data_IF_645275790320
#
_entry.id   IF_645275790320
#
_cell.length_a   1.000
_cell.length_b   1.000
_cell.length_c   1.000
_cell.angle_alpha   90.00
_cell.angle_beta   90.00
_cell.angle_gamma   90.00
#
_symmetry.space_group_name_H-M   'P 1'
#
loop_
_entity.id
_entity.type
_entity.pdbx_description
1 polymer ?
#
# COMPACT_ATOMS: atom_id res chain seq x y z
N UNK A 1 -17.31 -4.24 0.81
CA UNK A 1 -16.49 -5.23 0.18
C UNK A 1 -17.13 -5.71 -1.21
N UNK A 2 -18.78 -5.59 -1.20
CA UNK A 2 -19.33 -5.91 -2.21
C UNK A 2 -19.55 -4.78 -3.39
N UNK A 3 -19.14 -3.80 -3.53
CA UNK A 3 -18.80 -2.59 -4.44
C UNK A 3 -17.83 -2.26 -5.11
N UNK A 4 -16.51 -3.14 -4.47
CA UNK A 4 -15.56 -3.01 -5.29
C UNK A 4 -15.36 -3.98 -6.50
N UNK A 5 -16.25 -5.22 -6.88
CA UNK A 5 -15.94 -6.26 -7.70
C UNK A 5 -16.14 -5.73 -8.80
N UNK A 6 -17.64 -4.88 -9.08
CA UNK A 6 -17.37 -4.69 -10.68
C UNK A 6 -16.21 -3.71 -11.44
N UNK A 7 -15.60 -2.78 -10.15
CA UNK A 7 -15.01 -1.81 -10.56
C UNK A 7 -13.07 -2.42 -10.89
N UNK A 8 -12.96 -3.76 -10.66
CA UNK A 8 -11.87 -4.52 -10.44
C UNK A 8 -11.78 -5.33 -11.78
N UNK A 9 -13.10 -5.43 -12.47
CA UNK A 9 -13.39 -5.89 -14.02
C UNK A 9 -13.16 -5.08 -14.90
N UNK A 10 -13.50 -3.82 -14.60
CA UNK A 10 -14.06 -3.04 -15.60
C UNK A 10 -12.06 -2.00 -15.79
N UNK A 11 -11.50 -1.87 -15.17
CA UNK A 11 -10.64 -0.97 -14.82
C UNK A 11 -9.13 -1.53 -14.61
N UNK A 12 -9.16 -2.64 -14.00
CA UNK A 12 -7.94 -3.65 -14.28
C UNK A 12 -7.30 -3.22 -12.82
N UNK A 13 -6.07 -3.92 -12.20
CA UNK A 13 -5.47 -3.73 -10.63
C UNK A 13 -4.04 -3.19 -11.14
N UNK A 14 -3.45 -2.48 -10.73
CA UNK A 14 -1.86 -2.42 -10.82
C UNK A 14 -1.01 -2.37 -9.15
N UNK A 15 -0.07 -2.91 -9.42
CA UNK A 15 1.02 -2.74 -8.34
C UNK A 15 2.15 -2.18 -8.71
N UNK A 16 2.34 -1.97 -7.33
CA UNK A 16 3.96 -0.91 -7.15
C UNK A 16 4.65 -1.12 -6.10
N UNK A 17 5.88 -0.89 -6.10
CA UNK A 17 6.83 -0.44 -5.44
C UNK A 17 6.42 0.53 -4.06
N UNK A 18 5.99 0.02 -2.68
CA UNK A 18 5.50 1.00 -1.90
C UNK A 18 6.72 2.31 -1.04
N UNK A 19 6.61 3.08 -1.83
CA UNK A 19 7.78 4.05 -1.52
C UNK A 19 7.93 4.49 -0.26
N UNK A 20 7.09 4.96 1.12
CA UNK A 20 7.74 4.51 2.57
C UNK A 20 8.43 2.96 2.71
N UNK A 21 8.05 2.19 2.30
CA UNK A 21 8.90 0.88 2.33
C UNK A 21 10.31 1.15 1.75
N UNK A 22 10.48 1.28 0.22
CA UNK A 22 11.21 1.38 -0.08
C UNK A 22 12.61 2.35 0.61
N UNK A 23 12.05 3.10 0.73
CA UNK A 23 12.70 4.75 1.66
C UNK A 23 13.34 4.24 2.50
N UNK A 24 12.56 3.65 3.52
CA UNK A 24 12.66 3.02 4.81
C UNK A 24 13.80 1.83 4.97
N UNK A 25 13.79 0.93 3.58
CA UNK A 25 14.37 -0.31 3.55
C UNK A 25 16.26 0.75 3.22
N UNK A 26 16.07 1.64 2.36
CA UNK A 26 17.26 1.95 1.67
C UNK A 26 18.03 2.88 3.00
N UNK A 27 17.46 3.37 3.79
CA UNK A 27 17.72 4.57 4.72
C UNK A 27 18.10 4.11 6.06
N UNK A 28 17.77 2.36 6.17
CA UNK A 28 17.94 1.94 7.98
C UNK A 28 19.36 2.51 8.23
N UNK A 29 19.01 2.71 9.88
CA UNK A 29 20.46 3.81 10.04
C UNK A 29 20.38 5.18 9.94
N UNK A 30 20.59 5.27 8.36
CA UNK A 30 20.70 6.87 8.01
C UNK A 30 19.97 7.99 8.40
N UNK A 31 18.91 8.05 8.23
CA UNK A 31 17.84 9.01 8.79
C UNK A 31 17.56 9.64 10.61
N UNK A 32 18.88 9.21 11.12
CA UNK A 32 18.74 9.04 12.26
C UNK A 32 18.13 8.07 13.61
N UNK A 33 16.96 6.77 12.89
CA UNK A 33 16.23 6.01 13.38
C UNK A 33 17.65 4.79 14.41
N UNK A 34 17.13 4.60 15.11
CA UNK A 34 17.99 3.18 15.77
C UNK A 34 18.02 1.90 15.21
N UNK A 35 18.77 1.11 14.65
CA UNK A 35 19.07 0.00 13.86
C UNK A 35 17.84 -0.93 14.89
N UNK A 36 17.16 -1.80 13.99
CA UNK A 36 15.88 -2.39 14.78
C UNK A 36 14.66 -1.74 14.88
N UNK A 37 14.59 -0.49 14.84
CA UNK A 37 13.39 0.53 14.99
C UNK A 37 12.32 -0.27 13.48
N UNK A 38 13.21 -0.13 12.57
CA UNK A 38 13.23 -0.39 11.37
C UNK A 38 12.96 -1.65 10.72
N UNK A 39 13.51 -3.13 11.91
CA UNK A 39 13.39 -3.80 11.08
C UNK A 39 12.76 -4.83 10.83
N UNK A 40 11.09 -4.73 10.96
CA UNK A 40 10.29 -5.01 10.55
C UNK A 40 9.63 -4.52 9.42
N UNK A 41 9.99 -3.67 9.05
CA UNK A 41 9.85 -3.24 7.34
C UNK A 41 10.73 -3.75 6.66
N UNK A 42 11.73 -3.85 7.24
CA UNK A 42 12.94 -4.27 6.29
C UNK A 42 12.94 -5.57 5.76
N UNK A 43 12.26 -6.52 6.26
CA UNK A 43 11.75 -8.02 5.92
C UNK A 43 10.29 -7.62 5.22
N UNK A 44 9.74 -7.05 5.21
CA UNK A 44 8.53 -6.61 3.94
C UNK A 44 8.78 -6.35 2.67
N UNK A 45 7.87 -7.45 2.23
CA UNK A 45 8.18 -7.12 0.64
C UNK A 45 7.76 -5.45 0.18
N UNK A 46 8.15 -5.05 -0.70
CA UNK A 46 8.24 -3.68 -1.46
C UNK A 46 7.14 -3.44 -2.38
N UNK A 47 7.11 -4.14 -3.04
CA UNK A 47 5.68 -4.21 -3.75
C UNK A 47 4.58 -4.15 -3.53
N UNK A 48 3.87 -3.62 -2.93
CA UNK A 48 2.95 -3.15 -1.98
C UNK A 48 1.16 -2.08 -2.23
N UNK A 49 2.39 -1.50 -2.94
CA UNK A 49 1.05 -0.05 -3.59
C UNK A 49 -0.06 -0.55 -4.39
N UNK A 50 -0.94 -0.99 -4.59
CA UNK A 50 -1.82 -0.94 -5.09
C UNK A 50 -3.13 -0.15 -5.75
N UNK A 51 -3.28 0.34 -7.08
CA UNK A 51 -4.39 1.03 -7.42
C UNK A 51 -5.15 -0.15 -8.34
N UNK A 52 -6.67 0.84 -7.75
CA UNK A 52 -7.87 -0.43 -8.57
C UNK A 52 -8.21 1.01 -9.44
N UNK A 53 -8.58 0.20 -10.53
CA UNK A 53 -10.00 1.70 -11.42
C UNK A 53 -9.27 2.67 -12.48
N UNK A 54 -9.68 3.10 -12.97
CA UNK A 54 -8.70 4.63 -13.50
C UNK A 54 -7.30 4.67 -13.48
N UNK A 55 -7.39 4.87 -12.15
CA UNK A 55 -5.48 5.50 -11.79
C UNK A 55 -4.98 4.09 -12.04
N UNK A 56 -5.18 3.36 -12.11
CA UNK A 56 -4.38 1.84 -12.72
C UNK A 56 -4.36 1.54 -13.79
N UNK A 57 -4.93 1.97 -14.34
CA UNK A 57 -4.74 2.76 -16.05
C UNK A 57 -3.32 3.65 -15.96
N UNK A 58 -3.92 5.02 -15.61
CA UNK A 58 -3.04 6.01 -15.63
C UNK A 58 -1.77 5.26 -15.00
N UNK A 59 -1.42 4.76 -14.02
CA UNK A 59 0.09 4.57 -13.25
C UNK A 59 0.80 3.67 -14.30
N UNK A 60 -0.29 2.83 -14.55
CA UNK A 60 1.07 1.51 -15.74
C UNK A 60 1.49 2.37 -16.93
N UNK A 61 0.68 3.12 -17.32
CA UNK A 61 1.13 3.97 -18.61
C UNK A 61 2.23 5.02 -18.35
N UNK A 62 2.15 5.71 -17.22
CA UNK A 62 2.81 6.68 -16.98
C UNK A 62 4.22 6.30 -16.05
N UNK A 63 4.30 5.29 -15.23
CA UNK A 63 5.13 4.85 -14.28
C UNK A 63 5.63 3.65 -14.21
N UNK A 64 7.38 3.04 -15.02
CA UNK A 64 7.41 2.00 -15.02
C UNK A 64 7.79 1.04 -14.00
N UNK A 65 7.52 1.83 -12.85
CA UNK A 65 7.38 0.80 -11.58
C UNK A 65 5.93 -0.22 -11.33
N UNK A 66 5.23 0.56 -12.08
CA UNK A 66 3.47 -0.12 -11.95
C UNK A 66 3.77 -1.26 -13.04
N UNK A 67 2.81 -2.91 -12.38
CA UNK A 67 2.37 -3.63 -13.20
C UNK A 67 0.63 -4.22 -13.07
N UNK A 68 0.25 -4.52 -14.00
CA UNK A 68 -0.98 -5.22 -14.00
C UNK A 68 -0.86 -6.39 -13.01
N UNK A 69 -1.73 -6.68 -12.23
CA UNK A 69 -2.09 -8.21 -11.65
C UNK A 69 -3.52 -8.56 -11.86
N UNK A 70 -3.83 -9.80 -11.69
CA UNK A 70 -5.22 -10.08 -11.27
C UNK A 70 -5.89 -10.18 -10.05
N UNK A 71 -6.81 -10.50 -10.41
CA UNK A 71 -8.05 -10.66 -8.86
C UNK A 71 -7.09 -11.92 -8.03
N UNK A 72 -6.74 -13.05 -8.45
CA UNK A 72 -5.87 -13.57 -8.12
C UNK A 72 -4.86 -13.61 -7.08
N UNK A 73 -3.73 -12.91 -7.77
CA UNK A 73 -2.47 -12.17 -7.47
C UNK A 73 -2.92 -11.19 -6.45
N UNK A 74 -3.80 -10.29 -6.70
CA UNK A 74 -4.55 -9.47 -5.40
C UNK A 74 -5.14 -10.10 -4.18
N UNK A 75 -5.60 -11.18 -4.01
CA UNK A 75 -5.90 -11.97 -2.95
C UNK A 75 -4.96 -12.50 -2.29
N UNK A 76 -3.91 -13.32 -2.80
CA UNK A 76 -2.19 -13.71 -2.51
C UNK A 76 -1.71 -13.18 -1.69
N UNK A 77 -1.66 -11.49 -2.73
CA UNK A 77 -0.75 -10.60 -1.55
C UNK A 77 -1.75 -10.51 -0.86
N UNK A 78 -2.55 -9.56 -0.88
CA UNK A 78 -3.11 -9.26 0.59
C UNK A 78 -3.57 -10.16 1.67
N UNK A 79 -3.83 -11.26 1.40
CA UNK A 79 -3.79 -12.46 2.96
C UNK A 79 -2.30 -12.36 3.04
N UNK A 80 -0.82 -12.62 2.46
CA UNK A 80 0.53 -12.54 2.81
C UNK A 80 0.93 -11.82 3.06
N UNK A 81 0.60 -10.29 2.82
CA UNK A 81 0.65 -9.37 4.30
C UNK A 81 -0.05 -9.27 5.17
N UNK A 82 -1.26 -9.37 5.30
CA UNK A 82 -2.03 -9.57 6.86
C UNK A 82 -1.21 -10.61 7.51
N UNK A 83 -1.19 -11.61 7.07
CA UNK A 83 -0.26 -12.65 7.87
C UNK A 83 1.41 -11.96 8.29
N UNK A 84 1.62 -11.47 7.42
CA UNK A 84 3.21 -10.34 7.86
C UNK A 84 2.87 -9.49 8.82
N UNK A 85 1.33 -9.01 9.45
CA UNK A 85 0.99 -7.91 9.99
C UNK A 85 1.08 -6.64 9.61
N UNK A 86 0.91 -6.69 8.30
CA UNK A 86 0.42 -5.14 7.66
C UNK A 86 -0.43 -4.78 7.52
N UNK A 87 -0.84 -3.17 7.83
CA UNK A 87 -1.91 -2.82 7.98
C UNK A 87 -2.57 -2.43 6.48
N UNK A 88 -3.65 -3.13 5.89
CA UNK A 88 -4.11 -2.50 4.83
C UNK A 88 -4.90 -0.67 5.12
N UNK A 89 -4.40 0.04 4.19
CA UNK A 89 -5.34 1.51 4.41
C UNK A 89 -5.94 1.68 2.70
N UNK A 90 -7.12 1.60 2.99
CA UNK A 90 -7.99 1.91 1.94
C UNK A 90 -8.09 3.61 1.76
N UNK A 91 -7.38 4.52 0.75
CA UNK A 91 -7.58 5.60 0.73
C UNK A 91 -8.98 5.93 0.09
N UNK A 92 -9.65 7.12 0.53
CA UNK A 92 -11.22 7.21 0.29
C UNK A 92 -10.88 8.68 -1.30
N UNK A 93 -11.03 8.12 -2.28
CA UNK A 93 -10.75 8.76 -3.64
C UNK A 93 -12.14 9.17 -4.44
N UNK A 94 -12.09 9.77 -5.42
CA UNK A 94 -13.91 10.32 -5.94
C UNK A 94 -13.88 8.46 -6.78
N UNK A 95 -15.10 8.46 -6.57
CA UNK A 95 -16.04 7.57 -7.50
C UNK A 95 -15.30 7.06 -8.71
N UNK A 96 -15.18 5.83 -7.97
CA UNK A 96 -14.80 4.36 -8.99
C UNK A 96 -12.79 4.15 -8.71
N UNK A 97 -12.25 5.00 -8.46
CA UNK A 97 -10.85 4.66 -7.73
C UNK A 97 -10.28 4.53 -6.65
N UNK A 98 -9.57 3.51 -6.24
CA UNK A 98 -9.15 3.04 -4.55
C UNK A 98 -7.97 3.14 -5.16
N UNK A 99 -7.18 3.14 -3.93
CA UNK A 99 -5.56 2.75 -3.74
C UNK A 99 -5.60 1.75 -2.34
N UNK A 100 -4.89 0.71 -2.61
CA UNK A 100 -4.83 0.27 -0.86
C UNK A 100 -3.11 0.19 -0.66
N UNK A 101 -3.00 1.15 0.07
CA UNK A 101 -1.32 1.22 0.98
C UNK A 101 -1.41 -0.25 2.07
N UNK A 102 -0.88 -0.91 1.56
CA UNK A 102 -0.42 -1.91 2.52
C UNK A 102 1.02 -1.69 3.24
N UNK A 103 0.59 -0.88 4.54
CA UNK A 103 1.22 -0.02 5.30
C UNK A 103 1.86 -0.88 6.75
N UNK A 104 3.38 -0.77 6.53
CA UNK A 104 3.98 -0.66 7.84
C UNK A 104 3.61 0.15 8.96
N UNK A 105 3.14 -0.24 10.20
CA UNK A 105 2.89 0.18 11.49
C UNK A 105 3.79 1.35 12.02
N UNK A 106 5.25 0.79 12.02
CA UNK A 106 6.54 1.25 12.44
C UNK A 106 6.76 2.48 11.43
N UNK A 107 6.93 2.19 10.06
CA UNK A 107 7.08 3.01 9.21
C UNK A 107 6.16 4.39 8.41
N UNK A 108 5.61 3.46 7.89
CA UNK A 108 4.04 4.18 7.32
C UNK A 108 4.18 5.85 7.63
N UNK A 109 4.20 6.92 6.84
CA UNK A 109 4.15 7.88 7.53
C UNK A 109 2.53 8.36 7.92
N UNK A 110 1.83 8.18 7.23
CA UNK A 110 -0.18 8.57 7.10
C UNK A 110 0.03 7.72 8.23
N UNK A 111 0.27 6.73 8.79
CA UNK A 111 -0.73 6.04 10.04
C UNK A 111 0.81 6.36 11.20
N UNK A 112 1.73 6.96 11.31
CA UNK A 112 2.57 7.60 12.33
C UNK A 112 1.59 8.69 12.54
N UNK A 113 1.59 9.75 11.55
CA UNK A 113 0.57 10.76 11.30
C UNK A 113 -0.70 10.70 12.12
N UNK A 114 -1.18 9.18 12.04
CA UNK A 114 -2.31 9.07 12.85
C UNK A 114 -2.38 9.03 13.89
N UNK A 115 -1.12 8.12 14.39
CA UNK A 115 -0.89 7.65 15.72
C UNK A 115 -0.45 8.91 16.80
N UNK A 116 0.83 9.92 16.22
CA UNK A 116 1.50 10.89 16.48
C UNK A 116 0.45 12.04 17.14
N UNK A 117 -0.50 12.48 15.83
CA UNK A 117 -1.11 13.80 16.14
C UNK A 117 -2.13 13.57 15.67
N UNK A 118 -2.97 12.53 15.88
CA UNK A 118 -5.04 11.78 15.56
C UNK A 118 -5.16 12.33 14.48
N UNK A 119 -4.57 12.55 13.63
CA UNK A 119 -5.16 13.04 12.01
C UNK A 119 -5.69 11.89 11.47
N UNK A 120 -7.04 11.79 11.20
CA UNK A 120 -8.18 10.80 10.27
C UNK A 120 -7.66 10.70 9.24
N UNK A 121 -6.64 10.22 8.43
CA UNK A 121 -6.09 10.30 7.03
C UNK A 121 -6.89 9.34 6.43
N UNK A 122 -7.15 8.14 6.62
CA UNK A 122 -7.58 6.99 5.83
C UNK A 122 -9.08 6.24 6.90
N UNK A 123 -9.23 5.78 6.23
CA UNK A 123 -10.88 4.62 6.13
C UNK A 123 -9.77 3.42 6.49
N UNK A 124 -9.40 3.32 7.63
CA UNK A 124 -9.42 2.04 8.13
C UNK A 124 -10.22 0.62 7.55
N UNK A 125 -9.72 -0.43 7.12
CA UNK A 125 -10.79 -1.45 6.66
C UNK A 125 -10.37 -2.03 8.09
N UNK A 126 -11.88 -2.38 8.68
CA UNK A 126 -12.31 -3.17 10.10
C UNK A 126 -12.77 -4.67 9.71
#
# INVERSE_FOLDING_TARGET
MCLLIPFLVIFGITVSKCPCKAYTQEKEGLDGRRKGETEFTCQLPVETDVQIGRSSRHYVEKVPSFRNIDKQELIELENKLLDLGVVPCIYNVCQGETAICNCSPVSCVPLLANRLFGYNLSCLIR
#
